data_IF_477372132296
#
_entry.id   IF_477372132296
#
_cell.length_a   1.000
_cell.length_b   1.000
_cell.length_c   1.000
_cell.angle_alpha   90.00
_cell.angle_beta   90.00
_cell.angle_gamma   90.00
#
_symmetry.space_group_name_H-M   'P 1'
#
loop_
_entity.id
_entity.type
_entity.pdbx_description
1 polymer ?
#
# COMPACT_ATOMS: atom_id res chain seq x y z
N UNK A 1 -1.00 16.70 24.15
CA UNK A 1 -2.13 17.71 23.28
C UNK A 1 -1.68 18.87 23.01
N UNK A 2 -0.20 19.47 23.62
CA UNK A 2 0.00 20.85 22.84
C UNK A 2 0.86 20.48 21.82
N UNK A 3 1.55 19.40 21.70
CA UNK A 3 2.27 19.18 20.16
C UNK A 3 1.59 18.63 19.47
N UNK A 4 0.28 17.46 19.49
CA UNK A 4 -0.57 17.02 18.44
C UNK A 4 -1.76 18.68 17.87
N UNK A 5 -1.57 19.48 18.83
CA UNK A 5 -1.94 20.68 18.40
C UNK A 5 -1.20 22.03 17.70
N UNK A 6 -0.17 21.80 17.44
CA UNK A 6 0.93 23.03 16.96
C UNK A 6 1.09 23.37 17.52
N UNK A 7 1.40 23.42 18.76
CA UNK A 7 1.10 24.98 20.07
C UNK A 7 2.48 25.56 20.02
N UNK A 8 2.84 26.76 19.44
CA UNK A 8 3.69 27.93 19.10
C UNK A 8 4.74 27.81 20.62
N UNK A 9 3.49 28.31 21.96
CA UNK A 9 4.72 28.04 23.26
C UNK A 9 5.11 27.07 23.28
N UNK A 10 4.29 25.83 23.71
CA UNK A 10 5.58 24.88 23.11
C UNK A 10 6.48 24.32 22.49
N UNK A 11 6.45 24.82 21.35
CA UNK A 11 7.31 24.44 19.85
C UNK A 11 8.91 25.59 20.83
N UNK A 12 8.43 27.10 21.07
CA UNK A 12 9.29 27.48 21.35
C UNK A 12 9.94 27.33 22.46
N UNK A 13 9.47 26.68 23.23
CA UNK A 13 10.06 25.64 24.86
C UNK A 13 11.16 24.67 24.37
N UNK A 14 10.55 24.24 23.41
CA UNK A 14 11.59 23.01 22.59
C UNK A 14 12.59 23.65 21.91
N UNK A 15 12.59 24.82 20.91
CA UNK A 15 13.54 25.22 20.59
C UNK A 15 14.32 25.82 21.23
N UNK A 16 14.01 26.13 22.32
CA UNK A 16 15.19 26.70 23.52
C UNK A 16 15.67 26.04 24.26
N UNK A 17 16.21 24.93 23.53
CA UNK A 17 16.69 23.68 23.94
C UNK A 17 18.04 23.42 23.62
N UNK A 18 18.20 23.96 22.09
CA UNK A 18 19.10 23.70 21.23
C UNK A 18 19.16 25.11 19.94
N UNK A 19 20.65 24.67 19.42
CA UNK A 19 21.06 25.70 18.63
C UNK A 19 20.47 25.55 17.32
N UNK A 20 19.87 24.11 17.15
CA UNK A 20 19.49 23.82 15.07
C UNK A 20 18.44 22.55 15.57
N UNK A 21 17.66 22.35 14.66
CA UNK A 21 16.84 21.40 14.83
C UNK A 21 16.79 20.29 13.26
N UNK A 22 16.83 18.83 13.57
CA UNK A 22 17.33 17.81 12.44
C UNK A 22 16.06 17.16 12.65
N UNK A 23 15.10 16.82 11.17
CA UNK A 23 14.27 16.01 11.17
C UNK A 23 14.64 14.91 10.54
N UNK A 24 14.48 13.78 11.07
CA UNK A 24 14.94 12.57 11.07
C UNK A 24 13.83 11.46 10.72
N UNK A 25 13.32 11.79 10.72
CA UNK A 25 11.62 11.07 11.56
C UNK A 25 10.70 10.99 10.31
N UNK A 26 10.86 10.59 8.80
CA UNK A 26 10.07 10.53 7.97
C UNK A 26 8.58 9.83 8.02
N UNK A 27 8.07 9.15 8.88
CA UNK A 27 6.93 8.80 9.50
C UNK A 27 6.13 9.06 10.04
N UNK A 28 6.61 10.55 10.64
CA UNK A 28 5.83 11.56 11.09
C UNK A 28 6.14 12.84 10.60
N UNK A 29 6.08 12.92 9.17
CA UNK A 29 6.78 14.32 8.75
C UNK A 29 5.86 15.08 8.29
N UNK A 30 4.35 14.09 8.19
CA UNK A 30 3.04 14.49 7.17
C UNK A 30 2.60 15.07 8.73
N UNK A 31 2.78 15.59 9.75
CA UNK A 31 2.06 15.78 11.07
C UNK A 31 2.11 17.24 10.87
N UNK A 32 1.24 18.14 11.33
CA UNK A 32 1.42 19.06 11.86
C UNK A 32 1.46 19.11 13.30
N UNK A 33 2.47 18.58 13.89
CA UNK A 33 2.80 19.09 14.99
C UNK A 33 3.84 19.65 15.35
N UNK A 34 3.90 20.08 17.02
CA UNK A 34 4.67 21.41 17.10
C UNK A 34 6.26 21.13 17.17
N UNK A 35 6.48 19.94 17.49
CA UNK A 35 8.32 19.63 17.52
C UNK A 35 8.34 18.95 16.17
N UNK A 36 7.73 19.20 15.15
CA UNK A 36 7.84 18.50 13.43
C UNK A 36 7.58 19.84 12.97
N UNK A 37 6.27 20.39 12.65
CA UNK A 37 6.00 21.78 12.05
C UNK A 37 6.41 23.42 12.57
N UNK A 38 5.98 23.33 13.79
CA UNK A 38 6.27 24.70 14.43
C UNK A 38 7.59 24.99 14.97
N UNK A 39 7.84 23.93 15.70
CA UNK A 39 9.75 23.95 15.64
C UNK A 39 10.67 24.64 14.58
N UNK A 40 9.85 24.46 13.07
CA UNK A 40 10.95 24.89 12.25
C UNK A 40 10.91 26.36 12.08
N UNK A 41 9.95 27.35 12.95
CA UNK A 41 9.76 28.51 12.61
C UNK A 41 11.19 29.10 13.63
N UNK A 42 11.69 28.63 14.44
CA UNK A 42 12.11 29.18 15.52
C UNK A 42 13.78 28.83 15.65
N UNK A 43 14.22 27.49 14.90
CA UNK A 43 15.11 27.21 14.65
C UNK A 43 15.85 26.88 13.07
N UNK A 44 17.22 26.87 12.82
CA UNK A 44 17.76 26.46 11.42
C UNK A 44 17.62 24.85 11.81
N UNK A 45 16.80 25.07 10.27
CA UNK A 45 15.88 23.24 10.55
C UNK A 45 16.50 22.32 9.18
N UNK A 46 17.17 21.42 9.15
CA UNK A 46 17.82 20.63 8.04
C UNK A 46 16.97 18.97 8.39
N UNK A 47 17.07 18.50 7.23
CA UNK A 47 16.34 16.90 6.52
C UNK A 47 18.13 15.92 7.28
N UNK A 48 17.53 15.11 7.97
CA UNK A 48 18.35 14.03 8.49
C UNK A 48 18.38 12.40 7.41
N UNK A 49 19.67 12.42 7.94
CA UNK A 49 19.99 11.16 6.92
C UNK A 49 19.19 10.45 6.29
N UNK A 50 18.63 9.53 7.14
CA UNK A 50 16.86 8.73 7.12
C UNK A 50 16.02 9.51 6.67
N UNK A 51 15.76 10.86 6.42
CA UNK A 51 14.58 11.03 5.97
C UNK A 51 15.31 11.78 4.47
N UNK A 52 16.41 11.84 3.80
CA UNK A 52 16.98 12.36 2.80
C UNK A 52 17.14 10.66 2.15
N UNK A 53 17.27 9.49 2.67
CA UNK A 53 17.04 8.32 2.10
C UNK A 53 16.07 8.26 1.84
N UNK A 54 14.79 8.81 2.07
CA UNK A 54 13.27 7.80 1.84
C UNK A 54 12.75 8.95 1.23
N UNK A 55 13.09 10.36 0.89
CA UNK A 55 12.62 10.95 -0.02
C UNK A 55 13.38 10.63 -1.46
N UNK A 56 14.72 10.93 -1.45
CA UNK A 56 15.51 9.98 -2.69
C UNK A 56 14.43 8.75 -2.92
N UNK A 57 14.73 7.67 -2.18
CA UNK A 57 13.35 6.62 -2.85
C UNK A 57 12.24 6.93 -3.69
N UNK A 58 11.91 8.16 -2.85
CA UNK A 58 10.58 8.09 -3.51
C UNK A 58 10.13 8.97 -4.53
N UNK A 59 11.50 9.71 -4.97
CA UNK A 59 11.30 10.64 -6.00
C UNK A 59 11.70 9.76 -7.27
N UNK A 60 12.53 8.28 -7.01
CA UNK A 60 12.68 7.68 -7.97
C UNK A 60 10.44 7.06 -8.65
N UNK A 61 9.97 6.52 -7.30
CA UNK A 61 8.43 6.01 -7.96
C UNK A 61 7.46 7.09 -8.00
N UNK A 62 8.04 8.71 -8.18
CA UNK A 62 7.03 10.00 -8.23
C UNK A 62 7.28 10.42 -9.09
N UNK A 63 8.95 11.05 -9.52
CA UNK A 63 9.23 12.10 -10.38
C UNK A 63 10.28 11.03 -11.45
N UNK A 64 11.04 10.42 -11.11
CA UNK A 64 12.45 9.72 -11.80
C UNK A 64 11.67 7.99 -12.21
N UNK A 65 10.31 8.24 -12.76
CA UNK A 65 9.67 6.91 -13.17
C UNK A 65 10.29 6.21 -14.33
N UNK A 66 10.71 5.37 -13.77
CA UNK A 66 11.16 4.07 -15.31
C UNK A 66 9.42 3.24 -15.44
N UNK A 67 9.40 3.27 -16.45
CA UNK A 67 7.89 2.56 -16.98
C UNK A 67 8.50 1.61 -17.67
N UNK A 68 6.80 0.38 -17.93
CA UNK A 68 6.01 0.77 -16.67
C UNK A 68 5.83 0.15 -15.47
N UNK A 69 5.12 1.43 -14.49
CA UNK A 69 5.16 1.26 -13.38
C UNK A 69 3.66 0.84 -12.62
N UNK A 70 3.80 0.15 -12.04
CA UNK A 70 2.95 -0.96 -10.76
C UNK A 70 2.83 -0.39 -9.75
N UNK A 71 1.55 0.26 -9.42
CA UNK A 71 1.37 0.23 -7.60
C UNK A 71 -0.03 -0.96 -7.17
N UNK A 72 1.29 -1.63 -6.09
CA UNK A 72 0.39 -2.85 -5.63
C UNK A 72 -0.61 -2.34 -4.02
N UNK A 73 -2.27 -2.25 -3.51
CA UNK A 73 -2.21 -1.71 -2.50
C UNK A 73 -3.13 -2.54 -2.21
N UNK A 74 -2.82 -3.07 -1.13
CA UNK A 74 -3.84 -4.07 -0.01
C UNK A 74 -4.27 -2.49 1.41
N UNK A 75 -4.96 -3.50 2.03
CA UNK A 75 -5.80 -2.94 3.16
C UNK A 75 -7.33 -3.24 3.36
N UNK A 76 -7.75 -2.67 4.38
CA UNK A 76 -8.77 -2.64 5.06
C UNK A 76 -10.10 -1.61 4.46
N UNK A 77 -9.48 -0.26 4.45
CA UNK A 77 -10.47 0.44 3.90
C UNK A 77 -10.12 1.69 2.75
N UNK A 78 -10.84 1.25 1.72
CA UNK A 78 -10.25 1.55 0.44
C UNK A 78 -10.61 3.60 0.37
N UNK A 79 -11.75 4.10 1.46
CA UNK A 79 -11.51 5.49 2.08
C UNK A 79 -10.30 5.81 2.46
N UNK A 80 -9.67 5.55 3.05
CA UNK A 80 -8.47 5.91 3.56
C UNK A 80 -7.31 5.90 2.10
N UNK A 81 -7.50 5.36 1.20
CA UNK A 81 -6.38 4.94 0.50
C UNK A 81 -6.51 6.07 -1.11
N UNK A 82 -8.20 6.57 -1.17
CA UNK A 82 -8.71 7.19 -2.04
C UNK A 82 -7.87 8.46 -2.83
N UNK A 83 -7.46 9.02 -1.67
CA UNK A 83 -6.19 10.33 -2.32
C UNK A 83 -5.08 10.09 -2.90
N UNK A 84 -4.48 8.93 -2.23
CA UNK A 84 -3.46 8.41 -2.63
C UNK A 84 -3.64 7.20 -3.75
N UNK A 85 -4.50 6.64 -4.23
CA UNK A 85 -4.72 6.08 -5.40
C UNK A 85 -5.27 7.17 -6.24
N UNK A 86 -6.13 8.07 -6.61
CA UNK A 86 -6.39 9.09 -7.53
C UNK A 86 -5.12 10.23 -7.57
N UNK A 87 -3.90 10.09 -7.05
CA UNK A 87 -3.14 10.80 -7.01
C UNK A 87 -1.88 9.92 -7.69
N UNK A 88 -2.08 8.66 -7.77
CA UNK A 88 -1.00 7.77 -8.95
C UNK A 88 -1.38 7.59 -9.79
N UNK A 89 -3.15 7.52 -10.13
CA UNK A 89 -3.63 7.15 -11.42
C UNK A 89 -2.56 7.88 -12.48
N UNK A 90 -2.45 9.34 -12.28
CA UNK A 90 -2.05 10.23 -13.71
C UNK A 90 -0.88 9.59 -13.92
N UNK A 91 0.28 9.07 -12.89
CA UNK A 91 1.42 8.62 -13.47
C UNK A 91 1.93 6.93 -13.24
N UNK A 92 0.70 6.13 -12.75
CA UNK A 92 0.95 4.88 -13.34
C UNK A 92 0.19 4.19 -14.06
N UNK A 93 0.97 2.83 -14.95
CA UNK A 93 0.77 2.36 -15.91
C UNK A 93 -0.27 1.66 -15.08
N UNK A 94 -0.29 0.66 -14.31
CA UNK A 94 -1.21 -0.24 -13.19
C UNK A 94 -1.76 0.06 -12.31
N UNK A 95 -2.32 -0.11 -11.45
CA UNK A 95 -2.96 0.11 -10.07
C UNK A 95 -3.61 -1.21 -9.60
N UNK A 96 -3.07 -2.21 -8.47
CA UNK A 96 -3.83 -3.67 -8.38
C UNK A 96 -4.33 -3.15 -7.16
N UNK A 97 -5.55 -3.26 -6.92
CA UNK A 97 -6.16 -3.40 -5.58
C UNK A 97 -6.37 -4.71 -4.76
N UNK A 98 -5.63 -5.04 -3.96
CA UNK A 98 -6.33 -6.15 -3.23
C UNK A 98 -6.16 -6.10 -1.75
N UNK A 99 -6.66 -7.52 -0.97
CA UNK A 99 -6.95 -6.96 0.88
C UNK A 99 -8.60 -7.31 0.45
N UNK A 100 -8.84 -6.62 1.82
CA UNK A 100 -10.37 -6.55 2.24
C UNK A 100 -10.80 -5.47 1.23
N UNK A 101 -9.91 -4.23 1.10
CA UNK A 101 -10.33 -3.16 0.44
C UNK A 101 -10.67 -3.68 -1.14
N UNK A 102 -10.43 -4.70 -1.56
CA UNK A 102 -10.72 -5.22 -3.19
C UNK A 102 -12.13 -5.84 -3.05
N UNK A 103 -12.81 -6.04 -1.82
CA UNK A 103 -14.02 -6.65 -1.76
C UNK A 103 -15.12 -5.61 -1.55
N UNK A 104 -14.68 -3.97 -1.59
CA UNK A 104 -15.45 -2.70 -1.86
C UNK A 104 -15.88 -2.90 -3.27
N UNK A 105 -15.05 -3.38 -4.27
CA UNK A 105 -14.81 -3.03 -5.72
C UNK A 105 -15.88 -4.61 -6.23
N UNK A 106 -15.15 -5.44 -5.35
CA UNK A 106 -15.96 -6.83 -5.73
C UNK A 106 -17.68 -6.57 -5.65
N UNK A 107 -18.12 -5.98 -4.68
CA UNK A 107 -19.39 -5.57 -4.42
C UNK A 107 -20.19 -4.56 -5.17
N UNK A 108 -19.17 -3.27 -5.44
CA UNK A 108 -19.73 -2.60 -6.67
C UNK A 108 -20.09 -3.16 -7.69
N UNK A 109 -19.32 -4.06 -8.24
CA UNK A 109 -19.31 -4.81 -9.73
C UNK A 109 -20.51 -5.94 -9.34
N UNK A 110 -21.28 -5.66 -8.56
CA UNK A 110 -22.84 -6.79 -8.36
C UNK A 110 -22.44 -8.35 -7.75
N UNK A 111 -21.46 -8.32 -7.43
CA UNK A 111 -20.93 -9.61 -6.74
C UNK A 111 -21.37 -10.06 -5.21
N UNK A 112 -21.43 -10.87 -4.75
CA UNK A 112 -21.63 -11.17 -3.22
C UNK A 112 -19.75 -11.14 -2.63
N UNK A 113 -20.03 -10.90 -1.44
CA UNK A 113 -18.51 -11.21 -0.73
C UNK A 113 -18.75 -11.88 0.52
N UNK A 114 -20.03 -12.11 0.71
CA UNK A 114 -20.74 -12.90 1.74
C UNK A 114 -20.13 -12.30 3.08
N UNK A 115 -19.65 -12.31 4.01
CA UNK A 115 -19.61 -11.92 5.39
C UNK A 115 -18.06 -11.25 5.29
N UNK A 116 -17.21 -10.93 4.44
CA UNK A 116 -16.23 -10.34 3.85
C UNK A 116 -16.48 -8.41 4.44
N UNK A 117 -15.04 -8.28 4.83
CA UNK A 117 -15.38 -7.03 5.80
C UNK A 117 -15.34 -5.59 4.01
N UNK A 118 -16.30 -5.05 4.31
CA UNK A 118 -16.62 -3.75 3.47
C UNK A 118 -16.43 -2.51 4.09
N UNK A 119 -16.32 -1.24 3.53
CA UNK A 119 -17.12 -0.16 3.84
C UNK A 119 -18.36 0.20 3.65
N UNK A 120 -18.77 0.90 4.11
CA UNK A 120 -20.47 1.15 3.94
C UNK A 120 -20.29 2.88 2.40
N UNK A 121 -21.31 3.05 1.59
CA UNK A 121 -21.54 3.77 0.81
C UNK A 121 -20.09 4.88 0.18
N UNK A 122 -19.45 4.00 -0.42
CA UNK A 122 -17.89 3.95 -1.32
C UNK A 122 -18.44 3.69 -2.54
N UNK A 123 -19.54 3.74 -3.44
CA UNK A 123 -19.40 3.79 -4.55
C UNK A 123 -19.59 4.55 -5.40
N UNK A 124 -19.62 6.01 -4.67
CA UNK A 124 -18.89 6.92 -5.48
C UNK A 124 -17.54 7.22 -5.54
N UNK A 125 -16.86 6.88 -4.48
CA UNK A 125 -14.90 6.32 -4.38
C UNK A 125 -14.74 5.49 -5.73
N UNK A 126 -15.28 4.51 -5.54
CA UNK A 126 -14.95 3.44 -6.22
C UNK A 126 -15.06 3.84 -8.02
N UNK A 127 -16.11 4.41 -8.07
CA UNK A 127 -16.40 5.38 -9.36
C UNK A 127 -15.66 6.52 -9.78
N UNK A 128 -15.32 6.98 -9.10
CA UNK A 128 -14.37 7.78 -9.00
C UNK A 128 -13.02 7.51 -9.45
N UNK A 129 -12.32 6.33 -8.94
CA UNK A 129 -11.13 5.73 -8.84
C UNK A 129 -11.49 5.11 -10.84
N UNK A 130 -12.23 4.28 -10.99
CA UNK A 130 -12.69 4.22 -12.49
C UNK A 130 -12.56 5.06 -13.74
N UNK A 131 -13.66 6.17 -12.91
CA UNK A 131 -13.72 7.07 -14.28
C UNK A 131 -12.33 7.91 -14.77
N UNK A 132 -11.34 8.13 -13.48
CA UNK A 132 -10.07 8.93 -13.59
C UNK A 132 -9.17 7.76 -13.72
N UNK A 133 -8.98 6.63 -13.59
CA UNK A 133 -8.26 5.46 -14.80
C UNK A 133 -8.46 5.76 -16.08
N UNK A 134 -9.65 5.69 -16.46
CA UNK A 134 -9.87 6.00 -18.25
C UNK A 134 -9.39 6.80 -18.62
N UNK A 135 -9.56 8.56 -17.51
CA UNK A 135 -8.96 9.67 -18.27
C UNK A 135 -7.18 9.73 -18.72
N UNK A 136 -6.64 8.55 -17.48
CA UNK A 136 -4.98 8.86 -17.83
C UNK A 136 -4.56 7.26 -18.19
N UNK A 137 -5.36 6.64 -19.02
CA UNK A 137 -4.96 5.13 -19.15
C UNK A 137 -4.21 4.44 -18.24
N UNK A 138 -4.65 4.13 -17.02
CA UNK A 138 -4.10 3.53 -15.60
C UNK A 138 -5.01 2.41 -15.66
N UNK A 139 -4.50 1.19 -15.86
CA UNK A 139 -4.83 -0.28 -15.62
C UNK A 139 -5.49 -0.61 -14.42
N UNK A 140 -6.63 -0.16 -13.74
CA UNK A 140 -6.92 -0.55 -12.30
C UNK A 140 -7.25 -2.64 -12.50
N UNK A 141 -6.59 -3.23 -11.55
CA UNK A 141 -6.77 -4.54 -11.61
C UNK A 141 -7.41 -4.63 -10.12
N UNK A 142 -7.88 -5.70 -9.66
CA UNK A 142 -8.63 -6.53 -8.54
C UNK A 142 -8.88 -7.72 -8.77
N UNK A 143 -9.59 -8.52 -8.05
CA UNK A 143 -9.58 -9.72 -8.04
C UNK A 143 -10.68 -10.32 -8.60
N UNK A 144 -10.37 -11.18 -9.90
CA UNK A 144 -11.18 -12.57 -10.16
C UNK A 144 -11.97 -13.99 -9.93
N UNK A 145 -10.74 -14.18 -8.96
CA UNK A 145 -11.11 -15.07 -8.28
C UNK A 145 -10.15 -15.12 -6.78
N UNK A 146 -10.97 -15.72 -5.82
CA UNK A 146 -10.15 -15.51 -3.87
C UNK A 146 -10.00 -16.62 -3.42
N UNK A 147 -9.36 -16.62 -2.60
CA UNK A 147 -9.66 -17.75 -1.07
C UNK A 147 -10.69 -17.57 -0.53
N UNK A 148 -11.46 -18.34 -0.37
CA UNK A 148 -12.71 -18.44 1.03
C UNK A 148 -12.26 -18.97 1.93
N UNK A 149 -12.88 -18.92 3.48
CA UNK A 149 -13.37 -19.39 4.65
C UNK A 149 -14.50 -19.34 5.07
N UNK A 150 -15.34 -20.16 6.27
CA UNK A 150 -16.18 -20.03 6.73
C UNK A 150 -15.93 -18.73 8.17
N UNK A 151 -14.56 -18.90 8.43
CA UNK A 151 -13.81 -17.94 9.66
C UNK A 151 -12.53 -17.97 9.13
N UNK A 152 -11.67 -17.51 10.24
CA UNK A 152 -10.07 -16.68 9.53
C UNK A 152 -8.86 -18.06 9.54
N UNK A 153 -9.76 -19.16 10.87
CA UNK A 153 -8.75 -20.18 10.50
C UNK A 153 -9.11 -21.41 9.70
N UNK A 154 -10.11 -21.37 8.71
CA UNK A 154 -10.91 -22.73 7.91
C UNK A 154 -9.21 -22.85 6.99
N UNK A 155 -9.85 -24.15 6.42
CA UNK A 155 -8.99 -24.18 4.88
C UNK A 155 -9.57 -23.30 4.27
N UNK A 156 -8.40 -23.14 3.12
CA UNK A 156 -8.95 -22.29 2.23
C UNK A 156 -9.56 -22.92 1.21
N UNK A 157 -10.65 -22.31 0.22
CA UNK A 157 -11.37 -22.67 -0.82
C UNK A 157 -11.32 -21.95 -1.78
N UNK A 158 -10.74 -21.92 -3.25
CA UNK A 158 -10.57 -21.30 -4.29
C UNK A 158 -12.28 -21.35 -5.15
N UNK A 159 -12.60 -19.63 -5.11
CA UNK A 159 -13.78 -19.86 -5.77
C UNK A 159 -13.53 -18.62 -7.12
N UNK A 160 -14.23 -18.20 -7.78
CA UNK A 160 -14.91 -17.58 -8.87
C UNK A 160 -15.17 -16.28 -8.13
N UNK A 161 -15.22 -14.83 -8.26
CA UNK A 161 -15.30 -14.03 -7.72
C UNK A 161 -17.33 -14.12 -7.28
N UNK A 162 -17.50 -14.53 -8.68
CA UNK A 162 -19.30 -14.70 -8.93
C UNK A 162 -20.05 -15.78 -8.13
N UNK A 163 -19.63 -16.61 -7.54
CA UNK A 163 -20.02 -17.69 -6.73
C UNK A 163 -19.56 -17.97 -4.93
N UNK A 164 -19.51 -16.55 -4.95
CA UNK A 164 -19.00 -16.48 -3.40
C UNK A 164 -20.42 -16.73 -2.54
N UNK A 165 -20.34 -17.44 -1.42
CA UNK A 165 -21.91 -17.64 -0.87
C UNK A 165 -22.02 -16.58 0.55
N UNK A 166 -23.03 -16.62 0.79
CA UNK A 166 -23.73 -15.68 1.93
C UNK A 166 -22.88 -15.61 3.35
N UNK A 167 -22.38 -17.35 3.51
CA UNK A 167 -21.58 -17.78 4.88
C UNK A 167 -20.11 -17.27 4.83
N UNK A 168 -19.23 -17.19 3.77
CA UNK A 168 -18.04 -17.27 3.06
C UNK A 168 -17.26 -15.74 3.22
N UNK A 169 -16.00 -15.78 3.86
CA UNK A 169 -15.25 -14.58 4.05
C UNK A 169 -13.88 -14.98 2.82
N UNK A 170 -13.77 -13.63 2.25
CA UNK A 170 -12.78 -13.19 1.44
C UNK A 170 -11.49 -12.84 2.20
N UNK A 171 -10.30 -13.89 1.99
CA UNK A 171 -9.67 -14.12 3.07
C UNK A 171 -7.66 -13.84 2.40
N UNK A 172 -7.96 -14.36 1.29
CA UNK A 172 -6.85 -14.04 0.08
C UNK A 172 -7.30 -13.71 -1.47
N UNK A 173 -6.61 -13.51 -2.40
CA UNK A 173 -6.31 -14.35 -3.98
C UNK A 173 -6.44 -15.26 -4.25
N UNK A 174 -6.87 -15.32 -5.35
CA UNK A 174 -7.11 -16.68 -6.05
C UNK A 174 -5.69 -17.00 -7.13
N UNK A 175 -5.69 -18.37 -7.40
CA UNK A 175 -4.29 -18.85 -8.47
C UNK A 175 -4.38 -17.76 -9.74
N UNK A 176 -5.31 -17.84 -10.56
CA UNK A 176 -5.50 -16.80 -11.70
C UNK A 176 -5.49 -15.15 -11.33
N UNK A 177 -6.19 -15.45 -10.11
CA UNK A 177 -5.69 -13.22 -9.98
C UNK A 177 -3.95 -13.29 -9.95
N UNK A 178 -3.59 -14.21 -8.83
CA UNK A 178 -2.23 -14.65 -9.00
C UNK A 178 -1.29 -13.96 -10.21
N UNK A 179 -1.25 -15.00 -10.80
CA UNK A 179 -1.05 -15.41 -12.17
C UNK A 179 -1.18 -13.84 -13.05
N UNK A 180 -2.66 -13.51 -12.91
CA UNK A 180 -2.59 -11.98 -13.66
C UNK A 180 -1.57 -10.94 -13.26
N UNK A 181 -1.59 -11.03 -11.85
CA UNK A 181 -0.52 -10.45 -11.08
C UNK A 181 0.99 -10.27 -11.20
N UNK A 182 1.54 -11.25 -11.37
CA UNK A 182 2.74 -12.29 -11.68
C UNK A 182 2.99 -11.01 -13.17
N UNK A 183 2.14 -11.27 -13.98
CA UNK A 183 2.33 -11.19 -15.36
C UNK A 183 2.73 -9.76 -15.64
N UNK A 184 1.40 -9.18 -15.08
CA UNK A 184 2.22 -7.56 -14.63
C UNK A 184 2.77 -6.66 -13.72
N UNK A 185 3.82 -8.07 -12.81
CA UNK A 185 4.80 -7.08 -12.18
C UNK A 185 6.12 -7.78 -13.30
N UNK A 186 6.24 -8.68 -14.39
CA UNK A 186 7.04 -9.38 -15.14
C UNK A 186 7.75 -7.62 -16.14
N UNK A 187 6.05 -7.57 -16.41
CA UNK A 187 6.02 -6.83 -17.47
C UNK A 187 6.63 -4.66 -16.73
N UNK A 188 6.57 -4.47 -15.52
CA UNK A 188 6.77 -3.58 -14.80
C UNK A 188 8.14 -3.01 -14.78
N UNK A 189 9.01 -1.95 -15.08
CA UNK A 189 10.38 -1.47 -14.39
C UNK A 189 10.22 -0.59 -13.26
N UNK A 190 9.17 -0.54 -12.99
CA UNK A 190 8.94 0.27 -11.54
C UNK A 190 7.56 -0.57 -10.87
N UNK A 191 8.13 -1.10 -9.13
CA UNK A 191 6.92 -1.77 -8.32
C UNK A 191 6.60 -0.80 -6.86
N UNK A 192 5.95 -0.53 -6.76
CA UNK A 192 5.29 0.19 -5.21
C UNK A 192 3.92 -0.50 -4.66
N UNK A 193 4.80 -1.19 -3.46
CA UNK A 193 3.82 -2.47 -2.53
C UNK A 193 3.67 -1.65 -1.36
N UNK A 194 2.14 -2.04 -0.95
CA UNK A 194 1.55 -1.16 0.23
C UNK A 194 0.38 -1.83 0.84
N UNK A 195 0.55 -2.95 1.79
CA UNK A 195 -0.63 -3.81 2.05
C UNK A 195 -0.50 -5.23 1.44
N UNK A 196 -0.64 -6.23 1.96
CA UNK A 196 -0.79 -7.76 1.85
C UNK A 196 -2.05 -7.82 1.00
N UNK A 197 -1.87 -8.71 0.39
CA UNK A 197 -2.98 -9.32 -0.70
C UNK A 197 -4.09 -10.13 -0.02
N UNK A 198 -3.83 -10.76 1.53
CA UNK A 198 -4.97 -11.63 1.89
C UNK A 198 -4.41 -11.53 3.79
N UNK A 199 -5.58 -12.58 4.06
CA UNK A 199 -5.22 -12.21 5.69
C UNK A 199 -4.17 -13.49 5.97
N UNK A 200 -2.44 -12.88 5.96
CA UNK A 200 -1.29 -13.28 6.00
C UNK A 200 -0.65 -14.10 6.92
N UNK A 201 -1.73 -13.82 8.37
CA UNK A 201 -1.47 -14.32 9.35
C UNK A 201 -1.65 -15.47 9.76
N UNK A 202 -2.63 -16.42 8.81
CA UNK A 202 -2.72 -17.76 8.23
C UNK A 202 -1.96 -18.23 7.40
N UNK A 203 -1.49 -19.15 6.97
CA UNK A 203 -0.66 -19.62 6.77
C UNK A 203 -1.48 -20.03 5.31
N UNK A 204 -2.80 -20.10 5.57
CA UNK A 204 -3.86 -20.85 4.62
C UNK A 204 -4.46 -19.48 3.61
N UNK A 205 -4.26 -18.20 4.00
CA UNK A 205 -4.36 -17.55 3.01
C UNK A 205 -3.74 -16.19 3.31
N UNK A 206 -2.35 -16.97 3.02
CA UNK A 206 -1.11 -15.66 2.86
C UNK A 206 -0.46 -16.27 1.51
N UNK A 207 -0.70 -16.68 0.57
CA UNK A 207 -0.24 -17.19 -0.80
C UNK A 207 0.08 -15.97 -1.70
N UNK A 208 -1.00 -15.13 -1.52
CA UNK A 208 -0.83 -13.87 -2.75
C UNK A 208 -0.16 -13.23 -2.47
N UNK A 209 0.22 -13.21 -1.25
CA UNK A 209 1.11 -12.09 -0.95
C UNK A 209 2.36 -12.40 -1.05
N UNK A 210 3.14 -13.64 -0.60
CA UNK A 210 4.33 -14.45 -1.19
C UNK A 210 4.32 -14.83 -2.26
N UNK A 211 3.74 -14.87 -3.41
CA UNK A 211 3.64 -15.28 -4.65
C UNK A 211 3.62 -13.95 -5.14
N UNK A 212 3.31 -12.70 -4.88
CA UNK A 212 3.79 -10.88 -5.47
C UNK A 212 5.11 -11.12 -4.96
N UNK A 213 5.64 -10.83 -3.46
CA UNK A 213 6.80 -10.99 -3.17
C UNK A 213 7.99 -11.92 -4.02
N UNK A 214 7.79 -12.89 -3.81
CA UNK A 214 8.84 -13.50 -4.78
C UNK A 214 8.71 -13.54 -5.69
N UNK A 215 7.95 -12.86 -6.76
CA UNK A 215 7.66 -12.22 -8.04
C UNK A 215 9.06 -11.10 -8.12
N UNK A 216 8.15 -9.71 -7.76
CA UNK A 216 8.80 -8.86 -7.30
C UNK A 216 10.57 -8.59 -7.11
N UNK A 217 10.86 -9.69 -6.12
CA UNK A 217 12.59 -10.29 -5.75
C UNK A 217 13.28 -10.85 -6.82
N UNK A 218 12.01 -12.18 -7.35
CA UNK A 218 12.83 -12.77 -8.63
C UNK A 218 13.52 -11.93 -9.78
N UNK A 219 12.80 -10.72 -10.16
CA UNK A 219 12.67 -9.58 -11.23
C UNK A 219 13.95 -8.50 -10.64
N UNK A 220 13.63 -8.92 -9.12
CA UNK A 220 14.74 -7.30 -8.93
C UNK A 220 16.34 -8.05 -8.78
N UNK A 221 16.53 -9.33 -8.43
CA UNK A 221 18.14 -10.11 -8.50
C UNK A 221 18.03 -10.32 -10.15
N UNK A 222 17.31 -9.66 -10.96
CA UNK A 222 18.19 -9.88 -12.55
C UNK A 222 17.95 -8.38 -12.82
N UNK A 223 18.25 -7.22 -11.89
CA UNK A 223 18.09 -6.20 -11.93
C UNK A 223 17.08 -5.02 -13.16
N UNK A 224 15.91 -6.24 -13.34
CA UNK A 224 15.09 -5.25 -14.43
C UNK A 224 13.73 -4.35 -13.96
N UNK A 225 14.07 -4.50 -12.43
CA UNK A 225 12.78 -3.64 -11.21
C UNK A 225 13.52 -2.78 -10.19
N UNK A 226 12.72 -1.78 -10.26
CA UNK A 226 13.14 -0.71 -8.79
C UNK A 226 11.80 -1.09 -8.01
N UNK A 227 11.90 -1.64 -7.01
CA UNK A 227 10.81 -2.21 -5.91
C UNK A 227 11.13 -1.65 -4.62
N UNK A 228 10.11 -0.56 -4.12
CA UNK A 228 9.94 -0.30 -2.89
C UNK A 228 8.50 -1.04 -2.46
N UNK A 229 8.91 -0.99 -1.09
CA UNK A 229 7.99 -1.49 0.14
C UNK A 229 7.68 -0.50 1.04
N UNK A 230 6.53 -0.47 1.29
CA UNK A 230 6.15 -0.07 2.71
C UNK A 230 4.52 -0.14 3.26
N UNK A 231 4.28 -0.10 4.39
CA UNK A 231 3.35 -0.29 4.99
C UNK A 231 3.64 -1.43 6.21
N UNK A 232 3.32 -1.24 7.50
CA UNK A 232 3.41 -2.04 8.63
C UNK A 232 3.47 -3.25 8.43
N UNK A 233 2.49 -3.94 7.70
CA UNK A 233 1.75 -5.39 7.51
C UNK A 233 2.23 -5.87 6.50
N UNK A 234 2.49 -5.23 5.71
CA UNK A 234 3.86 -5.57 4.44
C UNK A 234 5.28 -5.90 4.87
N UNK A 235 5.70 -4.85 5.67
CA UNK A 235 6.78 -4.94 6.56
C UNK A 235 6.94 -6.59 7.30
N UNK A 236 5.91 -6.92 8.23
CA UNK A 236 5.45 -7.74 9.44
C UNK A 236 5.41 -9.11 8.30
N UNK A 237 4.59 -9.02 7.10
CA UNK A 237 4.79 -10.28 6.04
C UNK A 237 6.39 -10.54 5.96
N UNK A 238 6.96 -9.54 5.37
CA UNK A 238 8.20 -9.54 4.61
C UNK A 238 9.28 -10.39 5.50
N UNK A 239 9.32 -9.91 7.11
CA UNK A 239 9.95 -10.12 8.05
C UNK A 239 9.92 -11.37 8.30
N UNK A 240 8.27 -11.81 8.53
CA UNK A 240 8.09 -13.13 8.95
C UNK A 240 8.60 -14.28 7.76
N UNK A 241 8.97 -13.83 6.17
CA UNK A 241 9.45 -15.13 5.90
C UNK A 241 10.68 -14.44 5.08
N UNK A 242 11.58 -13.53 5.44
CA UNK A 242 12.94 -13.32 6.22
C UNK A 242 13.75 -12.88 4.39
N UNK A 243 13.00 -12.11 3.60
CA UNK A 243 13.02 -11.71 2.42
C UNK A 243 13.31 -9.78 2.24
N UNK A 244 12.74 -9.02 3.26
CA UNK A 244 12.67 -7.87 3.19
C UNK A 244 14.17 -7.43 2.90
N UNK A 245 14.93 -7.50 3.05
CA UNK A 245 16.53 -7.18 2.20
C UNK A 245 16.76 -7.60 0.67
N UNK A 246 15.77 -8.19 0.35
CA UNK A 246 15.58 -8.30 -1.32
C UNK A 246 14.66 -7.58 -2.22
N UNK A 247 14.35 -6.59 -1.50
CA UNK A 247 13.82 -5.35 -2.04
C UNK A 247 14.77 -4.15 -2.31
N UNK A 248 14.68 -2.72 -3.55
CA UNK A 248 15.32 -1.90 -3.68
C UNK A 248 15.62 -1.04 -2.06
N UNK A 249 14.03 -0.71 -1.79
CA UNK A 249 13.85 0.28 -0.73
C UNK A 249 12.92 -0.18 0.16
N UNK A 250 12.87 0.13 1.34
CA UNK A 250 11.88 -0.37 2.35
C UNK A 250 11.21 0.69 3.12
N UNK A 251 10.21 1.67 2.98
CA UNK A 251 9.89 2.66 3.45
C UNK A 251 9.84 2.42 4.98
N UNK A 252 9.85 3.15 5.96
CA UNK A 252 9.92 3.20 7.39
C UNK A 252 8.38 3.95 7.74
N UNK A 253 7.82 4.75 6.65
CA UNK A 253 6.41 5.01 6.49
C UNK A 253 5.77 4.24 5.60
N UNK A 254 3.82 4.24 6.57
CA UNK A 254 3.26 3.68 6.10
C UNK A 254 2.26 3.81 4.59
#
# INVERSE_FOLDING_TARGET
>A
EEEEKNDISFAKHLASLADLYVNDAFSCSHRAHASVSKITEFLPSFAGLQLETEINALKKVTTEIKKPITCIIGGSKISSKISIIKNLIPKFDNIIIVGAMANNIISYKGNKIGKSIREENCEIIINEIFETSKNYSCKITYPEDVLVGKNMDDKSKVKEINNIKDDELILDIGPKTINKIKNIIKNSETVLWNGPAGYFENPNFANGSYEIAKTIIKKNKSGSVYSVVGGGDTIALLNQINIIKDFDFVSTAG
#
